data_IF_110259910829
#
_entry.id   IF_110259910829
#
_cell.length_a   1.000
_cell.length_b   1.000
_cell.length_c   1.000
_cell.angle_alpha   90.00
_cell.angle_beta   90.00
_cell.angle_gamma   90.00
#
_symmetry.space_group_name_H-M   'P 1'
#
loop_
_entity.id
_entity.type
_entity.pdbx_description
1 polymer ?
2 non-polymer ?
3 non-polymer ?
4 water ?
#
# COMPACT_ATOMS: atom_id res chain seq x y z
N UNK A 1 14.21 20.54 -1.23
CA UNK A 1 12.80 20.60 -0.77
C UNK A 1 12.70 19.75 0.50
N UNK A 2 12.14 20.35 1.57
CA UNK A 2 11.90 19.74 2.90
C UNK A 2 10.92 18.55 2.83
N UNK A 3 10.78 17.82 3.94
CA UNK A 3 9.79 16.73 4.06
C UNK A 3 8.73 17.12 5.09
N UNK A 4 7.53 16.59 4.92
CA UNK A 4 6.43 16.62 5.90
C UNK A 4 6.26 15.22 6.49
N UNK A 5 6.54 15.08 7.79
CA UNK A 5 6.51 13.76 8.49
C UNK A 5 5.21 13.65 9.31
N UNK A 6 4.39 12.65 8.97
CA UNK A 6 3.10 12.36 9.59
C UNK A 6 3.20 10.99 10.22
N UNK A 7 2.49 10.69 11.31
CA UNK A 7 2.43 9.31 11.81
C UNK A 7 1.72 8.42 10.77
N UNK A 8 2.04 7.13 10.76
CA UNK A 8 1.53 6.17 9.75
C UNK A 8 0.05 5.97 9.97
N UNK A 9 -0.35 5.91 11.23
CA UNK A 9 -1.76 5.67 11.58
C UNK A 9 -2.09 6.22 12.95
N UNK A 10 -3.38 6.40 13.16
CA UNK A 10 -4.09 6.83 14.40
C UNK A 10 -5.45 6.11 14.43
N UNK A 11 -6.02 5.88 15.61
CA UNK A 11 -7.35 5.25 15.68
C UNK A 11 -8.00 5.71 16.97
N UNK A 12 -9.31 5.81 16.91
CA UNK A 12 -10.13 6.11 18.10
C UNK A 12 -11.51 5.50 17.86
N UNK A 13 -12.31 5.38 18.90
CA UNK A 13 -13.73 4.96 18.82
C UNK A 13 -14.60 6.15 18.44
N UNK A 14 -15.81 5.90 17.91
CA UNK A 14 -16.71 6.98 17.55
C UNK A 14 -16.91 7.95 18.71
N UNK A 15 -16.99 9.25 18.39
CA UNK A 15 -17.32 10.31 19.35
C UNK A 15 -16.09 10.86 20.01
N UNK A 16 -14.93 10.21 19.82
CA UNK A 16 -13.66 10.68 20.41
C UNK A 16 -13.04 11.75 19.51
N UNK A 17 -11.98 12.34 20.03
CA UNK A 17 -11.19 13.36 19.33
C UNK A 17 -9.81 12.76 19.01
N UNK A 18 -9.34 12.98 17.80
CA UNK A 18 -7.99 12.52 17.38
C UNK A 18 -7.25 13.69 16.73
N UNK A 19 -5.94 13.73 16.90
CA UNK A 19 -5.08 14.76 16.29
C UNK A 19 -4.02 14.07 15.44
N UNK A 20 -3.76 14.60 14.26
CA UNK A 20 -2.75 14.07 13.31
C UNK A 20 -1.75 15.20 13.11
N UNK A 21 -0.48 14.92 13.35
CA UNK A 21 0.60 15.90 13.33
C UNK A 21 1.29 15.75 11.98
N UNK A 22 1.88 16.83 11.53
CA UNK A 22 2.62 16.87 10.28
C UNK A 22 3.80 17.81 10.49
N UNK A 23 4.99 17.26 10.61
CA UNK A 23 6.21 18.02 10.99
C UNK A 23 7.05 18.31 9.76
N UNK A 24 7.37 19.60 9.55
CA UNK A 24 8.22 20.08 8.43
C UNK A 24 9.68 19.84 8.82
N UNK A 25 10.46 19.16 7.97
CA UNK A 25 11.85 18.75 8.26
C UNK A 25 12.80 19.95 8.38
N UNK A 26 12.57 21.04 7.64
CA UNK A 26 13.47 22.21 7.59
C UNK A 26 12.77 23.40 6.95
N UNK A 27 13.19 24.59 7.35
CA UNK A 27 12.45 25.82 7.09
C UNK A 27 11.33 25.92 8.11
N UNK A 28 10.54 26.98 8.04
CA UNK A 28 9.51 27.30 9.07
C UNK A 28 8.13 26.90 8.52
N UNK A 29 7.38 26.13 9.29
CA UNK A 29 6.00 25.67 8.93
C UNK A 29 5.15 26.87 8.51
N UNK A 30 5.37 28.03 9.13
CA UNK A 30 4.51 29.23 8.93
C UNK A 30 4.94 29.99 7.67
N UNK A 31 6.05 29.60 7.05
CA UNK A 31 6.54 30.19 5.78
C UNK A 31 5.53 29.89 4.66
N UNK A 32 4.71 28.85 4.77
CA UNK A 32 3.93 28.32 3.63
C UNK A 32 2.61 27.72 4.12
N UNK A 33 1.55 27.87 3.36
CA UNK A 33 0.23 27.28 3.70
C UNK A 33 0.33 25.75 3.72
N UNK A 34 -0.34 25.21 4.73
CA UNK A 34 -0.51 23.75 4.90
C UNK A 34 -1.97 23.43 4.54
N UNK A 35 -2.15 22.44 3.70
CA UNK A 35 -3.48 21.93 3.31
C UNK A 35 -3.60 20.52 3.91
N UNK A 36 -4.83 20.10 4.22
CA UNK A 36 -5.15 18.71 4.62
C UNK A 36 -6.17 18.14 3.63
N UNK A 37 -5.85 16.97 3.07
CA UNK A 37 -6.75 16.19 2.17
C UNK A 37 -7.15 14.89 2.89
N UNK A 38 -8.42 14.54 2.78
CA UNK A 38 -9.03 13.30 3.28
C UNK A 38 -9.22 12.38 2.08
N UNK A 39 -8.85 11.10 2.17
CA UNK A 39 -9.27 10.12 1.14
C UNK A 39 -9.82 8.89 1.83
N UNK A 40 -11.14 8.80 1.84
CA UNK A 40 -11.84 7.58 2.33
C UNK A 40 -11.42 6.45 1.42
N UNK A 41 -11.38 5.20 1.94
CA UNK A 41 -11.06 4.04 1.13
C UNK A 41 -12.06 3.95 -0.04
N UNK A 42 -11.55 3.83 -1.26
CA UNK A 42 -12.36 3.66 -2.49
C UNK A 42 -12.98 4.96 -2.96
N UNK A 43 -12.53 6.12 -2.44
CA UNK A 43 -13.08 7.43 -2.83
C UNK A 43 -11.99 8.39 -3.33
N UNK A 44 -12.46 9.47 -3.93
CA UNK A 44 -11.64 10.60 -4.37
C UNK A 44 -11.21 11.41 -3.16
N UNK A 45 -10.12 12.17 -3.28
CA UNK A 45 -9.71 13.05 -2.21
C UNK A 45 -10.67 14.24 -2.09
N UNK A 46 -10.70 14.79 -0.91
CA UNK A 46 -11.51 15.96 -0.52
C UNK A 46 -10.60 16.86 0.33
N UNK A 47 -10.59 18.16 0.08
CA UNK A 47 -9.90 19.11 0.95
C UNK A 47 -10.75 19.30 2.21
N UNK A 48 -10.15 19.14 3.38
CA UNK A 48 -10.84 19.45 4.67
C UNK A 48 -10.25 20.73 5.29
N UNK A 49 -8.99 21.04 5.03
CA UNK A 49 -8.35 22.29 5.50
C UNK A 49 -7.50 22.84 4.38
N UNK A 50 -7.53 24.16 4.22
CA UNK A 50 -6.53 24.88 3.39
C UNK A 50 -6.04 26.09 4.20
N UNK A 51 -4.87 26.59 3.85
CA UNK A 51 -4.31 27.79 4.48
C UNK A 51 -4.31 27.57 6.00
N UNK A 52 -3.86 26.39 6.40
CA UNK A 52 -3.57 26.02 7.80
C UNK A 52 -4.86 25.71 8.56
N UNK A 53 -5.90 26.52 8.40
CA UNK A 53 -7.09 26.40 9.27
C UNK A 53 -8.41 26.74 8.57
N UNK A 54 -8.44 26.87 7.25
CA UNK A 54 -9.71 27.26 6.60
C UNK A 54 -10.43 25.99 6.18
N UNK A 55 -11.69 25.89 6.52
CA UNK A 55 -12.57 24.78 6.08
C UNK A 55 -13.33 25.21 4.84
N UNK A 56 -13.22 24.46 3.73
CA UNK A 56 -14.14 24.62 2.61
C UNK A 56 -15.57 24.43 3.06
N UNK A 57 -16.49 24.98 2.27
CA UNK A 57 -17.95 24.75 2.35
C UNK A 57 -18.25 23.26 2.46
N UNK A 58 -19.11 22.87 3.41
CA UNK A 58 -19.57 21.48 3.58
C UNK A 58 -18.68 20.67 4.50
N UNK A 59 -17.51 21.19 4.88
CA UNK A 59 -16.62 20.48 5.84
C UNK A 59 -17.05 20.89 7.24
N UNK A 60 -17.54 19.96 8.07
CA UNK A 60 -18.09 20.33 9.37
C UNK A 60 -16.99 20.84 10.28
N UNK A 61 -17.39 21.62 11.28
CA UNK A 61 -16.45 22.32 12.18
C UNK A 61 -15.79 21.32 13.14
N UNK A 62 -16.21 20.06 13.07
CA UNK A 62 -15.52 18.95 13.78
C UNK A 62 -14.06 18.85 13.35
N UNK A 63 -13.73 19.35 12.14
CA UNK A 63 -12.35 19.37 11.58
C UNK A 63 -11.67 20.69 11.89
N UNK A 64 -10.51 20.65 12.54
CA UNK A 64 -9.77 21.90 12.83
C UNK A 64 -8.30 21.76 12.44
N UNK A 65 -7.78 22.77 11.75
CA UNK A 65 -6.36 22.84 11.39
C UNK A 65 -5.65 23.79 12.32
N UNK A 66 -4.40 23.53 12.67
CA UNK A 66 -3.58 24.43 13.49
C UNK A 66 -2.11 24.36 13.07
N UNK A 67 -1.32 25.33 13.52
CA UNK A 67 0.14 25.39 13.31
C UNK A 67 0.75 25.54 14.70
N UNK A 68 1.88 24.89 14.96
CA UNK A 68 2.72 25.18 16.15
C UNK A 68 4.12 25.47 15.65
N UNK A 69 4.46 26.75 15.66
CA UNK A 69 5.77 27.23 15.19
C UNK A 69 6.89 26.60 16.01
N UNK A 70 6.71 26.47 17.32
CA UNK A 70 7.76 25.91 18.24
C UNK A 70 8.12 24.48 17.84
N UNK A 71 7.13 23.65 17.47
CA UNK A 71 7.37 22.25 17.03
C UNK A 71 7.55 22.21 15.50
N UNK A 72 7.40 23.34 14.82
CA UNK A 72 7.45 23.43 13.33
C UNK A 72 6.46 22.42 12.73
N UNK A 73 5.28 22.31 13.31
CA UNK A 73 4.30 21.27 12.91
C UNK A 73 2.95 21.92 12.67
N UNK A 74 2.16 21.27 11.82
CA UNK A 74 0.74 21.47 11.57
C UNK A 74 0.00 20.25 12.12
N UNK A 75 -1.21 20.46 12.63
CA UNK A 75 -2.04 19.40 13.24
C UNK A 75 -3.42 19.53 12.66
N UNK A 76 -4.03 18.40 12.39
CA UNK A 76 -5.45 18.32 12.04
C UNK A 76 -6.14 17.60 13.18
N UNK A 77 -7.12 18.24 13.78
CA UNK A 77 -7.83 17.65 14.92
C UNK A 77 -9.26 17.41 14.47
N UNK A 78 -9.75 16.21 14.73
CA UNK A 78 -11.12 15.79 14.40
C UNK A 78 -11.83 15.37 15.68
N UNK A 79 -12.87 16.11 16.04
CA UNK A 79 -13.71 15.89 17.23
C UNK A 79 -14.95 15.11 16.83
N UNK A 80 -15.65 14.55 17.82
CA UNK A 80 -16.91 13.82 17.59
C UNK A 80 -16.74 12.85 16.43
N UNK A 81 -15.69 12.02 16.49
CA UNK A 81 -15.36 11.07 15.39
C UNK A 81 -16.60 10.31 14.92
N UNK A 82 -16.81 10.31 13.61
CA UNK A 82 -17.86 9.52 12.94
C UNK A 82 -17.18 8.47 12.05
N UNK A 83 -17.91 7.41 11.71
CA UNK A 83 -17.36 6.30 10.91
C UNK A 83 -16.93 6.84 9.54
N UNK A 84 -17.60 7.87 9.03
CA UNK A 84 -17.25 8.41 7.69
C UNK A 84 -15.90 9.15 7.73
N UNK A 85 -15.37 9.41 8.91
CA UNK A 85 -14.04 10.06 9.08
C UNK A 85 -12.91 9.08 8.79
N UNK A 86 -13.20 7.77 8.74
CA UNK A 86 -12.19 6.76 8.43
C UNK A 86 -11.65 7.02 7.03
N UNK A 87 -10.36 7.29 6.94
CA UNK A 87 -9.70 7.83 5.74
C UNK A 87 -8.21 7.85 5.90
N UNK A 88 -7.52 8.01 4.78
CA UNK A 88 -6.15 8.55 4.80
C UNK A 88 -6.20 10.08 4.81
N UNK A 89 -5.34 10.68 5.63
CA UNK A 89 -5.18 12.14 5.69
C UNK A 89 -3.75 12.49 5.32
N UNK A 90 -3.62 13.43 4.38
CA UNK A 90 -2.31 13.94 3.94
C UNK A 90 -2.25 15.42 4.21
N UNK A 91 -1.13 15.89 4.76
CA UNK A 91 -0.84 17.33 4.80
C UNK A 91 0.01 17.66 3.59
N UNK A 92 -0.05 18.92 3.18
CA UNK A 92 0.66 19.36 1.99
C UNK A 92 1.05 20.81 2.20
N UNK A 93 2.24 21.15 1.76
CA UNK A 93 2.73 22.55 1.72
C UNK A 93 3.63 22.70 0.49
N UNK A 94 4.56 23.67 0.53
CA UNK A 94 5.39 24.02 -0.64
C UNK A 94 6.57 24.85 -0.16
N UNK A 95 7.54 25.10 -1.04
CA UNK A 95 8.49 26.24 -0.90
C UNK A 95 8.57 27.00 -2.24
N UNK A 96 7.45 27.11 -2.96
CA UNK A 96 7.37 27.64 -4.33
C UNK A 96 8.16 26.71 -5.27
N UNK A 97 9.47 26.54 -5.04
CA UNK A 97 10.31 25.52 -5.74
C UNK A 97 9.51 24.21 -5.95
N UNK A 98 8.64 23.82 -5.02
CA UNK A 98 7.75 22.66 -5.25
C UNK A 98 6.73 22.46 -4.12
N UNK A 99 5.67 21.75 -4.50
CA UNK A 99 4.65 21.11 -3.65
C UNK A 99 5.32 19.99 -2.86
N UNK A 100 5.06 19.90 -1.56
CA UNK A 100 5.52 18.77 -0.70
C UNK A 100 4.29 18.13 -0.08
N UNK A 101 4.16 16.82 -0.20
CA UNK A 101 3.11 16.08 0.50
C UNK A 101 3.70 15.28 1.64
N UNK A 102 2.99 15.22 2.76
CA UNK A 102 3.23 14.20 3.80
C UNK A 102 2.90 12.84 3.24
N UNK A 103 3.31 11.80 3.95
CA UNK A 103 3.19 10.38 3.49
C UNK A 103 1.80 9.82 3.72
N UNK A 104 0.96 10.52 4.47
CA UNK A 104 -0.41 10.08 4.80
C UNK A 104 -0.47 9.42 6.15
N UNK A 105 -1.57 9.64 6.85
CA UNK A 105 -1.94 8.96 8.09
C UNK A 105 -3.27 8.24 7.84
N UNK A 106 -3.30 6.92 8.12
CA UNK A 106 -4.55 6.15 8.13
C UNK A 106 -5.23 6.42 9.48
N UNK A 107 -6.45 6.92 9.42
CA UNK A 107 -7.31 7.08 10.61
C UNK A 107 -8.37 5.99 10.57
N UNK A 108 -8.29 5.07 11.52
CA UNK A 108 -9.35 4.04 11.68
C UNK A 108 -10.30 4.51 12.75
N UNK A 109 -11.59 4.54 12.44
CA UNK A 109 -12.62 4.63 13.50
C UNK A 109 -12.96 3.19 13.93
N UNK A 110 -12.48 2.82 15.12
CA UNK A 110 -12.37 1.41 15.57
C UNK A 110 -13.72 0.69 15.43
N UNK A 111 -13.68 -0.39 14.67
CA UNK A 111 -14.85 -1.22 14.35
C UNK A 111 -14.81 -2.51 15.16
N UNK A 112 -13.74 -2.73 15.92
CA UNK A 112 -13.48 -3.97 16.66
C UNK A 112 -12.29 -3.68 17.57
N UNK A 113 -11.96 -4.57 18.52
CA UNK A 113 -10.81 -4.34 19.40
C UNK A 113 -9.49 -4.34 18.62
N UNK A 114 -8.55 -3.51 19.07
CA UNK A 114 -7.19 -3.43 18.51
C UNK A 114 -6.56 -4.80 18.72
N UNK A 115 -5.73 -5.26 17.79
CA UNK A 115 -5.01 -6.53 17.86
C UNK A 115 -3.65 -6.32 17.24
N UNK A 116 -2.62 -6.51 18.06
CA UNK A 116 -1.20 -6.44 17.66
C UNK A 116 -0.89 -7.59 16.71
N UNK A 117 -0.12 -7.34 15.63
CA UNK A 117 0.17 -8.41 14.68
C UNK A 117 1.04 -9.51 15.28
N UNK A 118 0.85 -10.75 14.87
CA UNK A 118 1.92 -11.76 15.01
C UNK A 118 2.84 -11.59 13.80
N UNK A 119 4.13 -11.48 14.05
CA UNK A 119 5.14 -11.26 12.97
C UNK A 119 6.07 -12.48 12.96
N UNK A 120 6.17 -13.14 11.80
CA UNK A 120 7.09 -14.28 11.58
C UNK A 120 7.95 -14.00 10.35
N UNK A 121 9.27 -14.07 10.52
CA UNK A 121 10.26 -13.85 9.42
C UNK A 121 10.84 -15.21 9.03
N UNK A 122 10.72 -15.56 7.76
CA UNK A 122 11.19 -16.84 7.20
C UNK A 122 12.47 -16.58 6.41
N UNK A 123 13.54 -17.37 6.68
CA UNK A 123 14.78 -17.29 5.90
C UNK A 123 14.53 -18.04 4.59
N UNK A 124 15.49 -18.02 3.65
CA UNK A 124 15.28 -18.67 2.36
C UNK A 124 15.11 -20.20 2.50
N UNK A 125 14.21 -20.79 1.71
CA UNK A 125 14.00 -22.26 1.65
C UNK A 125 15.10 -22.86 0.76
N UNK A 126 15.48 -24.08 1.04
CA UNK A 126 16.43 -24.88 0.24
C UNK A 126 16.03 -24.91 -1.22
N UNK A 127 14.76 -25.15 -1.50
CA UNK A 127 14.35 -25.30 -2.90
C UNK A 127 14.57 -23.96 -3.63
N UNK A 128 14.22 -22.80 -3.07
CA UNK A 128 14.36 -21.52 -3.81
C UNK A 128 15.85 -21.22 -3.98
N UNK A 129 16.68 -21.49 -2.98
CA UNK A 129 18.13 -21.29 -3.12
C UNK A 129 18.69 -22.03 -4.34
N UNK A 130 18.26 -23.26 -4.61
CA UNK A 130 18.75 -24.03 -5.77
C UNK A 130 18.33 -23.33 -7.06
N UNK A 131 17.33 -22.44 -7.01
CA UNK A 131 16.82 -21.62 -8.15
C UNK A 131 17.45 -20.22 -8.13
N UNK A 132 18.51 -20.05 -7.34
CA UNK A 132 19.24 -18.75 -7.21
C UNK A 132 18.32 -17.66 -6.67
N UNK A 133 17.40 -18.02 -5.76
CA UNK A 133 16.45 -17.08 -5.10
C UNK A 133 16.66 -17.20 -3.60
N UNK A 134 16.81 -16.07 -2.94
CA UNK A 134 16.95 -16.00 -1.46
C UNK A 134 15.84 -15.11 -0.88
N UNK A 135 14.67 -15.12 -1.50
CA UNK A 135 13.52 -14.35 -1.05
C UNK A 135 13.26 -14.68 0.41
N UNK A 136 13.07 -13.61 1.19
CA UNK A 136 12.65 -13.67 2.61
C UNK A 136 11.17 -13.29 2.65
N UNK A 137 10.42 -13.91 3.55
CA UNK A 137 9.00 -13.54 3.75
C UNK A 137 8.78 -13.18 5.21
N UNK A 138 8.18 -12.03 5.40
CA UNK A 138 7.70 -11.51 6.69
C UNK A 138 6.19 -11.66 6.77
N UNK A 139 5.67 -12.63 7.52
CA UNK A 139 4.22 -12.90 7.59
C UNK A 139 3.68 -12.09 8.76
N UNK A 140 2.59 -11.39 8.52
CA UNK A 140 2.04 -10.43 9.49
C UNK A 140 0.56 -10.76 9.62
N UNK A 141 0.12 -11.30 10.74
CA UNK A 141 -1.28 -11.79 10.82
C UNK A 141 -1.96 -11.30 12.10
N UNK A 142 -3.28 -11.47 12.12
CA UNK A 142 -4.17 -11.29 13.30
C UNK A 142 -4.10 -9.85 13.82
N UNK A 143 -4.19 -8.86 12.94
CA UNK A 143 -4.03 -7.46 13.40
C UNK A 143 -5.27 -6.63 13.07
N UNK A 144 -5.47 -5.65 13.92
CA UNK A 144 -6.53 -4.61 13.76
C UNK A 144 -6.09 -3.37 14.50
N UNK A 145 -6.22 -2.16 13.93
CA UNK A 145 -6.68 -1.96 12.55
C UNK A 145 -5.78 -2.52 11.43
N UNK A 146 -6.33 -2.57 10.21
CA UNK A 146 -5.70 -3.20 9.04
C UNK A 146 -4.65 -2.34 8.36
N UNK A 147 -3.89 -1.53 9.09
CA UNK A 147 -2.85 -0.64 8.54
C UNK A 147 -1.53 -0.99 9.23
N UNK A 148 -0.48 -1.23 8.43
CA UNK A 148 0.90 -1.56 8.93
C UNK A 148 1.86 -0.89 7.98
N UNK A 149 3.07 -0.61 8.45
CA UNK A 149 4.17 -0.20 7.57
C UNK A 149 5.31 -1.17 7.84
N UNK A 150 5.99 -1.57 6.78
CA UNK A 150 7.07 -2.59 6.87
C UNK A 150 8.33 -1.97 6.31
N UNK A 151 9.41 -2.09 7.07
CA UNK A 151 10.78 -1.66 6.71
C UNK A 151 11.71 -2.87 6.82
N UNK A 152 12.64 -2.98 5.88
CA UNK A 152 13.61 -4.10 5.81
C UNK A 152 15.00 -3.51 6.01
N UNK A 153 15.84 -4.21 6.78
CA UNK A 153 17.26 -3.83 6.96
C UNK A 153 18.13 -4.98 6.44
N UNK A 154 19.24 -4.66 5.81
CA UNK A 154 20.39 -5.56 5.57
C UNK A 154 21.48 -5.17 6.57
N UNK A 155 21.84 -6.06 7.49
CA UNK A 155 22.56 -5.71 8.74
C UNK A 155 21.76 -4.61 9.47
N UNK A 156 22.29 -3.39 9.53
CA UNK A 156 21.66 -2.21 10.17
C UNK A 156 21.13 -1.20 9.15
N UNK A 157 21.38 -1.41 7.86
CA UNK A 157 21.10 -0.41 6.81
C UNK A 157 19.75 -0.71 6.18
N UNK A 158 18.90 0.30 5.98
CA UNK A 158 17.62 0.10 5.31
C UNK A 158 17.84 -0.40 3.88
N UNK A 159 16.96 -1.32 3.46
CA UNK A 159 16.84 -1.87 2.08
C UNK A 159 15.62 -1.19 1.46
N UNK A 160 15.71 -0.68 0.24
CA UNK A 160 14.49 -0.24 -0.51
C UNK A 160 14.20 -1.27 -1.61
N UNK A 161 15.23 -1.57 -2.39
CA UNK A 161 15.15 -2.41 -3.58
C UNK A 161 14.62 -3.79 -3.16
N UNK A 162 13.64 -4.30 -3.92
CA UNK A 162 13.23 -5.71 -3.92
C UNK A 162 12.12 -5.99 -2.93
N UNK A 163 11.55 -4.96 -2.31
CA UNK A 163 10.53 -5.09 -1.24
C UNK A 163 9.15 -5.01 -1.88
N UNK A 164 8.30 -5.99 -1.59
CA UNK A 164 6.87 -5.96 -1.95
C UNK A 164 6.05 -6.28 -0.70
N UNK A 165 5.04 -5.48 -0.43
CA UNK A 165 4.18 -5.70 0.74
C UNK A 165 2.75 -5.78 0.21
N UNK A 166 2.01 -6.81 0.59
CA UNK A 166 0.61 -7.02 0.13
C UNK A 166 -0.30 -6.08 0.91
N UNK A 167 -1.41 -5.70 0.31
CA UNK A 167 -2.50 -4.94 0.97
C UNK A 167 -3.18 -5.84 1.99
N UNK A 168 -3.30 -5.40 3.26
CA UNK A 168 -3.90 -6.21 4.29
C UNK A 168 -5.32 -6.65 3.91
N UNK A 169 -5.64 -7.90 4.17
CA UNK A 169 -6.97 -8.48 3.89
C UNK A 169 -7.44 -9.20 5.16
N UNK A 170 -8.74 -9.13 5.31
CA UNK A 170 -9.48 -9.64 6.46
C UNK A 170 -9.54 -11.15 6.32
N UNK A 171 -9.13 -11.85 7.35
CA UNK A 171 -9.10 -13.33 7.36
C UNK A 171 -10.36 -13.86 8.06
N UNK A 172 -10.44 -15.17 8.28
CA UNK A 172 -11.67 -15.84 8.74
C UNK A 172 -11.95 -15.42 10.19
N UNK A 173 -10.96 -14.92 10.91
CA UNK A 173 -11.18 -14.47 12.30
C UNK A 173 -11.53 -12.96 12.36
N UNK A 174 -11.81 -12.31 11.23
CA UNK A 174 -12.16 -10.88 11.10
C UNK A 174 -10.97 -9.97 11.49
N UNK A 175 -9.77 -10.53 11.56
CA UNK A 175 -8.50 -9.78 11.67
C UNK A 175 -7.78 -9.82 10.34
N UNK A 176 -6.82 -8.92 10.21
CA UNK A 176 -6.11 -8.64 8.96
C UNK A 176 -4.86 -9.50 8.88
N UNK A 177 -4.48 -9.82 7.66
CA UNK A 177 -3.16 -10.46 7.43
C UNK A 177 -2.52 -9.80 6.22
N UNK A 178 -1.21 -9.73 6.24
CA UNK A 178 -0.40 -9.34 5.08
C UNK A 178 0.95 -10.05 5.11
N UNK A 179 1.65 -10.04 3.97
CA UNK A 179 3.07 -10.46 3.89
C UNK A 179 3.91 -9.42 3.15
N UNK A 180 5.13 -9.21 3.63
CA UNK A 180 6.19 -8.49 2.91
C UNK A 180 7.26 -9.52 2.53
N UNK A 181 7.78 -9.43 1.31
CA UNK A 181 8.89 -10.27 0.84
C UNK A 181 9.97 -9.39 0.21
N UNK A 182 11.20 -9.82 0.44
CA UNK A 182 12.43 -9.16 -0.04
C UNK A 182 13.14 -10.13 -0.99
N UNK A 183 13.12 -9.83 -2.29
CA UNK A 183 13.69 -10.68 -3.36
C UNK A 183 15.20 -10.56 -3.34
N UNK A 184 15.87 -11.32 -2.50
CA UNK A 184 17.35 -11.32 -2.49
C UNK A 184 17.85 -12.37 -3.47
N UNK A 185 19.08 -12.17 -3.93
CA UNK A 185 19.88 -13.29 -4.50
C UNK A 185 20.56 -13.98 -3.34
N UNK A 186 20.89 -15.29 -3.51
CA UNK A 186 21.71 -16.00 -2.55
C UNK A 186 22.99 -15.22 -2.19
N UNK A 187 23.56 -14.54 -3.19
CA UNK A 187 24.76 -13.64 -3.10
C UNK A 187 24.51 -12.58 -2.04
N UNK A 188 23.43 -11.80 -2.19
CA UNK A 188 23.11 -10.71 -1.23
C UNK A 188 22.84 -11.33 0.14
N UNK A 189 22.08 -12.42 0.19
CA UNK A 189 21.69 -13.09 1.46
C UNK A 189 22.93 -13.43 2.27
N UNK A 190 23.90 -14.04 1.60
CA UNK A 190 25.10 -14.66 2.22
C UNK A 190 26.14 -13.60 2.53
N UNK A 191 26.10 -12.49 1.80
CA UNK A 191 27.03 -11.35 1.94
C UNK A 191 26.66 -10.45 3.13
N UNK A 192 25.63 -10.77 3.94
CA UNK A 192 25.28 -9.95 5.14
C UNK A 192 25.23 -10.83 6.38
N UNK A 193 25.42 -10.23 7.55
CA UNK A 193 25.37 -10.98 8.84
C UNK A 193 23.90 -11.29 9.13
N UNK A 194 22.99 -10.43 8.69
CA UNK A 194 21.55 -10.67 8.95
C UNK A 194 20.67 -9.78 8.10
N UNK A 195 19.40 -10.14 8.02
CA UNK A 195 18.33 -9.26 7.50
C UNK A 195 17.23 -9.20 8.53
N UNK A 196 16.59 -8.04 8.62
CA UNK A 196 15.50 -7.73 9.56
C UNK A 196 14.26 -7.25 8.81
N UNK A 197 13.09 -7.58 9.34
CA UNK A 197 11.80 -7.06 8.87
C UNK A 197 11.24 -6.27 10.03
N UNK A 198 10.99 -4.97 9.89
CA UNK A 198 10.40 -4.15 10.98
C UNK A 198 8.93 -3.87 10.63
N UNK A 199 8.03 -4.21 11.52
CA UNK A 199 6.58 -3.98 11.29
C UNK A 199 6.09 -2.98 12.32
N UNK A 200 5.51 -1.88 11.82
CA UNK A 200 4.86 -0.83 12.66
C UNK A 200 3.35 -0.93 12.50
N UNK A 201 2.67 -0.97 13.64
CA UNK A 201 1.20 -1.07 13.77
C UNK A 201 0.79 -0.23 14.95
N UNK A 202 -0.05 0.78 14.71
CA UNK A 202 -0.51 1.67 15.80
C UNK A 202 0.72 2.21 16.54
N UNK A 203 1.78 2.67 15.90
CA UNK A 203 2.88 3.19 16.73
C UNK A 203 3.58 2.17 17.63
N UNK A 204 3.31 0.87 17.53
CA UNK A 204 4.27 -0.12 18.10
C UNK A 204 5.08 -0.73 16.95
N UNK A 205 6.39 -0.75 17.10
CA UNK A 205 7.29 -1.32 16.07
C UNK A 205 7.91 -2.58 16.63
N UNK A 206 7.72 -3.68 15.90
CA UNK A 206 8.39 -4.97 16.18
C UNK A 206 9.41 -5.26 15.07
N UNK A 207 10.49 -5.95 15.41
CA UNK A 207 11.56 -6.29 14.45
C UNK A 207 11.97 -7.74 14.65
N UNK A 208 11.95 -8.49 13.56
CA UNK A 208 12.45 -9.87 13.49
C UNK A 208 13.71 -9.88 12.62
N UNK A 209 14.61 -10.82 12.90
CA UNK A 209 15.92 -10.90 12.20
C UNK A 209 16.22 -12.35 11.86
N UNK A 210 16.77 -12.58 10.69
CA UNK A 210 17.25 -13.93 10.31
C UNK A 210 18.65 -13.75 9.75
N UNK A 211 19.43 -14.82 9.82
CA UNK A 211 20.88 -14.82 9.49
C UNK A 211 21.17 -16.10 8.72
N UNK A 212 22.05 -16.06 7.69
CA UNK A 212 22.50 -17.30 7.04
C UNK A 212 23.10 -18.30 8.05
N UNK A 213 22.63 -19.57 8.00
CA UNK A 213 23.03 -20.72 8.87
C UNK A 213 23.61 -21.85 7.99
N UNK A 214 23.43 -23.13 8.34
CA UNK A 214 23.79 -24.32 7.50
C UNK A 214 23.41 -25.65 8.16
N UNK A 215 22.77 -26.56 7.39
CA UNK A 215 22.51 -27.99 7.74
C UNK A 215 21.47 -28.58 6.79
N UNK B 1 -17.52 28.26 -5.80
CA UNK B 1 -17.81 26.80 -5.81
C UNK B 1 -17.90 26.31 -7.26
N UNK B 2 -17.02 25.38 -7.68
CA UNK B 2 -17.17 24.56 -8.91
C UNK B 2 -16.76 23.11 -8.62
N UNK B 3 -17.21 22.20 -9.47
CA UNK B 3 -16.79 20.78 -9.40
C UNK B 3 -16.11 20.36 -10.69
N UNK B 4 -15.40 19.26 -10.62
CA UNK B 4 -14.67 18.66 -11.75
C UNK B 4 -15.30 17.30 -12.02
N UNK B 5 -15.84 17.11 -13.23
CA UNK B 5 -16.53 15.87 -13.62
C UNK B 5 -15.56 15.07 -14.49
N UNK B 6 -15.22 13.87 -14.07
CA UNK B 6 -14.45 12.92 -14.91
C UNK B 6 -15.19 11.60 -14.91
N UNK B 7 -15.05 10.81 -16.00
CA UNK B 7 -15.64 9.48 -16.09
C UNK B 7 -15.18 8.64 -14.91
N UNK B 8 -16.09 7.81 -14.39
CA UNK B 8 -15.80 6.87 -13.28
C UNK B 8 -14.81 5.85 -13.79
N UNK B 9 -14.88 5.52 -15.07
CA UNK B 9 -14.01 4.48 -15.67
C UNK B 9 -13.82 4.71 -17.17
N UNK B 10 -12.67 4.26 -17.65
CA UNK B 10 -12.30 4.11 -19.09
C UNK B 10 -11.52 2.80 -19.23
N UNK B 11 -11.60 2.16 -20.39
CA UNK B 11 -10.80 0.94 -20.72
C UNK B 11 -10.05 1.17 -22.02
N UNK B 12 -8.87 0.56 -22.16
CA UNK B 12 -8.13 0.57 -23.45
C UNK B 12 -7.12 -0.57 -23.43
N UNK B 13 -6.60 -0.90 -24.61
CA UNK B 13 -5.68 -2.03 -24.88
C UNK B 13 -4.27 -1.47 -24.90
N UNK B 14 -3.26 -2.30 -24.60
CA UNK B 14 -1.87 -1.86 -24.60
C UNK B 14 -1.54 -1.20 -25.95
N UNK B 15 -0.62 -0.24 -25.92
CA UNK B 15 -0.11 0.42 -27.13
C UNK B 15 -1.07 1.45 -27.68
N UNK B 16 -2.31 1.50 -27.23
CA UNK B 16 -3.29 2.46 -27.80
C UNK B 16 -3.23 3.73 -26.95
N UNK B 17 -3.89 4.79 -27.42
CA UNK B 17 -4.02 6.08 -26.70
C UNK B 17 -5.36 6.11 -25.99
N UNK B 18 -5.36 6.46 -24.71
CA UNK B 18 -6.61 6.74 -23.94
C UNK B 18 -6.58 8.20 -23.47
N UNK B 19 -7.76 8.83 -23.45
CA UNK B 19 -7.93 10.21 -22.94
C UNK B 19 -8.90 10.20 -21.76
N UNK B 20 -8.56 10.89 -20.69
CA UNK B 20 -9.45 11.11 -19.52
C UNK B 20 -9.76 12.61 -19.45
N UNK B 21 -11.04 12.95 -19.49
CA UNK B 21 -11.52 14.35 -19.46
C UNK B 21 -11.94 14.70 -18.04
N UNK B 22 -11.95 15.98 -17.75
CA UNK B 22 -12.27 16.56 -16.44
C UNK B 22 -12.92 17.89 -16.75
N UNK B 23 -14.25 17.95 -16.61
CA UNK B 23 -15.03 19.14 -17.01
C UNK B 23 -15.29 19.97 -15.77
N UNK B 24 -15.06 21.27 -15.85
CA UNK B 24 -15.32 22.20 -14.73
C UNK B 24 -16.76 22.71 -14.86
N UNK B 25 -17.52 22.61 -13.75
CA UNK B 25 -18.98 22.81 -13.69
C UNK B 25 -19.29 24.29 -13.85
N UNK B 26 -18.43 25.16 -13.35
CA UNK B 26 -18.68 26.60 -13.23
C UNK B 26 -17.38 27.35 -13.34
N UNK B 27 -17.39 28.45 -14.09
CA UNK B 27 -16.20 29.27 -14.38
C UNK B 27 -15.37 28.59 -15.45
N UNK B 28 -14.31 29.25 -15.90
CA UNK B 28 -13.48 28.83 -17.07
C UNK B 28 -12.37 27.90 -16.60
N UNK B 29 -12.19 26.79 -17.30
CA UNK B 29 -11.06 25.85 -17.09
C UNK B 29 -9.73 26.63 -17.01
N UNK B 30 -9.58 27.67 -17.83
CA UNK B 30 -8.25 28.30 -18.01
C UNK B 30 -7.94 29.27 -16.87
N UNK B 31 -8.88 29.56 -15.96
CA UNK B 31 -8.70 30.54 -14.86
C UNK B 31 -7.85 29.94 -13.74
N UNK B 32 -7.72 28.62 -13.63
CA UNK B 32 -6.83 28.03 -12.60
C UNK B 32 -6.11 26.81 -13.16
N UNK B 33 -4.91 26.57 -12.69
CA UNK B 33 -4.12 25.42 -13.16
C UNK B 33 -4.78 24.10 -12.77
N UNK B 34 -4.52 23.07 -13.57
CA UNK B 34 -5.02 21.70 -13.37
C UNK B 34 -3.86 20.76 -13.11
N UNK B 35 -4.00 19.94 -12.08
CA UNK B 35 -3.03 18.86 -11.78
C UNK B 35 -3.73 17.54 -12.06
N UNK B 36 -2.93 16.54 -12.41
CA UNK B 36 -3.38 15.14 -12.43
C UNK B 36 -2.49 14.29 -11.53
N UNK B 37 -3.13 13.38 -10.82
CA UNK B 37 -2.51 12.43 -9.88
C UNK B 37 -2.85 11.03 -10.34
N UNK B 38 -1.91 10.10 -10.18
CA UNK B 38 -2.13 8.66 -10.42
C UNK B 38 -2.08 8.00 -9.06
N UNK B 39 -2.94 7.01 -8.85
CA UNK B 39 -2.89 6.19 -7.62
C UNK B 39 -3.11 4.73 -7.97
N UNK B 40 -2.18 3.91 -7.52
CA UNK B 40 -2.21 2.44 -7.67
C UNK B 40 -2.74 1.86 -6.37
N UNK B 41 -3.26 0.62 -6.44
CA UNK B 41 -3.73 -0.13 -5.27
C UNK B 41 -2.74 -0.07 -4.10
N UNK B 42 -3.25 0.39 -2.97
CA UNK B 42 -2.56 0.34 -1.67
C UNK B 42 -1.46 1.36 -1.51
N UNK B 43 -1.36 2.38 -2.38
CA UNK B 43 -0.28 3.39 -2.26
C UNK B 43 -0.83 4.81 -2.37
N UNK B 44 -0.06 5.76 -1.85
CA UNK B 44 -0.35 7.21 -1.97
C UNK B 44 -0.33 7.55 -3.44
N UNK B 45 -1.09 8.58 -3.86
CA UNK B 45 -1.00 9.08 -5.23
C UNK B 45 0.39 9.68 -5.51
N UNK B 46 0.76 9.69 -6.79
CA UNK B 46 1.88 10.51 -7.34
C UNK B 46 1.27 11.59 -8.23
N UNK B 47 1.99 12.68 -8.45
CA UNK B 47 1.65 13.71 -9.44
C UNK B 47 2.13 13.27 -10.83
N UNK B 48 1.26 13.22 -11.84
CA UNK B 48 1.70 12.94 -13.24
C UNK B 48 1.70 14.24 -14.06
N UNK B 49 0.87 15.21 -13.74
CA UNK B 49 0.81 16.52 -14.44
C UNK B 49 0.58 17.62 -13.41
N UNK B 50 1.19 18.77 -13.64
CA UNK B 50 0.88 20.03 -12.92
C UNK B 50 0.95 21.17 -13.93
N UNK B 51 0.28 22.26 -13.57
CA UNK B 51 0.19 23.47 -14.40
C UNK B 51 -0.26 23.05 -15.80
N UNK B 52 -1.25 22.18 -15.86
CA UNK B 52 -2.03 21.79 -17.09
C UNK B 52 -1.30 20.72 -17.88
N UNK B 53 0.03 20.83 -18.03
CA UNK B 53 0.78 20.05 -19.05
C UNK B 53 2.23 19.77 -18.66
N UNK B 54 2.66 20.13 -17.45
CA UNK B 54 4.05 19.88 -16.98
C UNK B 54 4.15 18.49 -16.34
N UNK B 55 5.10 17.67 -16.77
CA UNK B 55 5.37 16.38 -16.09
C UNK B 55 6.47 16.56 -15.05
N UNK B 56 6.27 16.11 -13.79
CA UNK B 56 7.38 16.03 -12.84
C UNK B 56 8.40 15.02 -13.36
N UNK B 57 9.61 15.07 -12.81
CA UNK B 57 10.69 14.15 -13.24
C UNK B 57 10.29 12.74 -12.78
N UNK B 58 10.58 11.72 -13.57
CA UNK B 58 10.15 10.36 -13.23
C UNK B 58 8.91 9.98 -14.01
N UNK B 59 8.14 10.96 -14.46
CA UNK B 59 6.83 10.66 -15.09
C UNK B 59 7.08 10.39 -16.56
N UNK B 60 6.71 9.19 -17.08
CA UNK B 60 6.83 8.89 -18.50
C UNK B 60 6.26 10.01 -19.38
N UNK B 61 6.95 10.27 -20.48
CA UNK B 61 6.58 11.29 -21.48
C UNK B 61 5.35 10.84 -22.25
N UNK B 62 4.86 9.61 -22.04
CA UNK B 62 3.58 9.07 -22.58
C UNK B 62 2.37 9.79 -21.95
N UNK B 63 2.59 10.51 -20.85
CA UNK B 63 1.52 11.28 -20.15
C UNK B 63 1.55 12.73 -20.63
N UNK B 64 0.44 13.21 -21.19
CA UNK B 64 0.26 14.60 -21.69
C UNK B 64 -1.01 15.22 -21.08
N UNK B 65 -0.88 16.41 -20.52
CA UNK B 65 -2.02 17.22 -20.06
C UNK B 65 -2.36 18.27 -21.07
N UNK B 66 -3.62 18.67 -21.12
CA UNK B 66 -4.13 19.73 -22.02
C UNK B 66 -5.42 20.31 -21.45
N UNK B 67 -5.77 21.48 -21.98
CA UNK B 67 -6.97 22.30 -21.65
C UNK B 67 -7.73 22.48 -22.96
N UNK B 68 -9.04 22.38 -22.92
CA UNK B 68 -9.89 22.76 -24.07
C UNK B 68 -10.90 23.77 -23.56
N UNK B 69 -10.68 25.05 -23.88
CA UNK B 69 -11.49 26.18 -23.37
C UNK B 69 -12.94 26.08 -23.82
N UNK B 70 -13.18 25.50 -24.99
CA UNK B 70 -14.51 25.48 -25.65
C UNK B 70 -15.39 24.33 -25.13
N UNK B 71 -14.82 23.31 -24.47
CA UNK B 71 -15.60 22.29 -23.71
C UNK B 71 -15.36 22.50 -22.20
N UNK B 72 -14.72 23.60 -21.85
CA UNK B 72 -14.37 23.96 -20.47
C UNK B 72 -13.76 22.75 -19.71
N UNK B 73 -12.85 22.05 -20.37
CA UNK B 73 -12.30 20.79 -19.82
C UNK B 73 -10.78 20.75 -19.87
N UNK B 74 -10.24 19.82 -19.10
CA UNK B 74 -8.83 19.39 -19.05
C UNK B 74 -8.79 17.92 -19.41
N UNK B 75 -7.74 17.50 -20.09
CA UNK B 75 -7.58 16.09 -20.50
C UNK B 75 -6.20 15.57 -20.13
N UNK B 76 -6.18 14.35 -19.63
CA UNK B 76 -4.98 13.50 -19.53
C UNK B 76 -5.00 12.50 -20.69
N UNK B 77 -3.98 12.56 -21.51
CA UNK B 77 -3.78 11.66 -22.66
C UNK B 77 -2.56 10.79 -22.41
N UNK B 78 -2.78 9.47 -22.34
CA UNK B 78 -1.73 8.43 -22.20
C UNK B 78 -1.67 7.67 -23.52
N UNK B 79 -0.57 7.85 -24.23
CA UNK B 79 -0.27 7.18 -25.52
C UNK B 79 0.61 5.97 -25.24
N UNK B 80 0.60 5.01 -26.16
CA UNK B 80 1.35 3.76 -26.00
C UNK B 80 1.04 3.15 -24.66
N UNK B 81 -0.24 2.96 -24.39
CA UNK B 81 -0.71 2.55 -23.06
C UNK B 81 0.02 1.28 -22.61
N UNK B 82 0.68 1.33 -21.45
CA UNK B 82 1.26 0.13 -20.79
C UNK B 82 0.32 -0.37 -19.70
N UNK B 83 0.40 -1.68 -19.44
CA UNK B 83 -0.17 -2.40 -18.27
C UNK B 83 0.03 -1.63 -16.96
N UNK B 84 1.26 -1.15 -16.69
CA UNK B 84 1.63 -0.37 -15.48
C UNK B 84 0.76 0.90 -15.35
N UNK B 85 0.15 1.37 -16.43
CA UNK B 85 -0.69 2.61 -16.42
C UNK B 85 -2.06 2.35 -15.77
N UNK B 86 -2.45 1.08 -15.58
CA UNK B 86 -3.69 0.70 -14.86
C UNK B 86 -3.63 1.32 -13.47
N UNK B 87 -4.58 2.18 -13.18
CA UNK B 87 -4.56 3.02 -11.98
C UNK B 87 -5.82 3.86 -11.95
N UNK B 88 -6.00 4.53 -10.83
CA UNK B 88 -6.97 5.63 -10.71
C UNK B 88 -6.27 6.95 -11.01
N UNK B 89 -6.98 7.83 -11.67
CA UNK B 89 -6.51 9.17 -12.08
C UNK B 89 -7.49 10.23 -11.61
N UNK B 90 -6.96 11.24 -10.92
CA UNK B 90 -7.74 12.35 -10.34
C UNK B 90 -7.26 13.65 -10.98
N UNK B 91 -8.19 14.47 -11.46
CA UNK B 91 -7.86 15.86 -11.82
C UNK B 91 -8.09 16.78 -10.62
N UNK B 92 -7.45 17.92 -10.60
CA UNK B 92 -7.46 18.79 -9.42
C UNK B 92 -7.23 20.22 -9.89
N UNK B 93 -8.07 21.16 -9.43
CA UNK B 93 -7.86 22.61 -9.63
C UNK B 93 -8.19 23.35 -8.33
N UNK B 94 -8.35 24.68 -8.39
CA UNK B 94 -8.49 25.55 -7.21
C UNK B 94 -9.66 26.48 -7.41
N UNK B 95 -10.35 26.84 -6.33
CA UNK B 95 -11.56 27.70 -6.22
C UNK B 95 -11.25 28.94 -5.39
N UNK B 96 -10.03 29.01 -4.84
CA UNK B 96 -9.57 30.14 -3.99
C UNK B 96 -10.35 30.09 -2.67
N UNK B 97 -11.38 29.28 -2.69
CA UNK B 97 -12.25 28.96 -1.56
C UNK B 97 -11.93 27.50 -1.25
N UNK B 98 -11.07 26.85 -2.08
CA UNK B 98 -10.89 25.37 -2.01
C UNK B 98 -9.86 24.83 -3.03
N UNK B 99 -9.35 23.62 -2.74
CA UNK B 99 -8.69 22.71 -3.70
C UNK B 99 -9.71 21.65 -4.10
N UNK B 100 -10.07 21.63 -5.37
CA UNK B 100 -11.19 20.82 -5.93
C UNK B 100 -10.62 19.58 -6.63
N UNK B 101 -11.12 18.38 -6.32
CA UNK B 101 -10.73 17.13 -7.01
C UNK B 101 -11.90 16.66 -7.85
N UNK B 102 -11.58 16.08 -8.99
CA UNK B 102 -12.57 15.30 -9.75
C UNK B 102 -12.82 14.01 -9.00
N UNK B 103 -13.79 13.26 -9.47
CA UNK B 103 -14.28 12.07 -8.77
C UNK B 103 -13.38 10.89 -8.96
N UNK B 104 -12.40 10.96 -9.85
CA UNK B 104 -11.49 9.85 -10.12
C UNK B 104 -11.98 9.06 -11.33
N UNK B 105 -11.06 8.61 -12.15
CA UNK B 105 -11.32 7.69 -13.27
C UNK B 105 -10.44 6.47 -13.06
N UNK B 106 -11.06 5.29 -12.95
CA UNK B 106 -10.33 4.02 -12.97
C UNK B 106 -10.05 3.67 -14.42
N UNK B 107 -8.77 3.62 -14.77
CA UNK B 107 -8.28 3.19 -16.08
C UNK B 107 -7.99 1.69 -16.01
N UNK B 108 -8.72 0.93 -16.81
CA UNK B 108 -8.49 -0.52 -17.07
C UNK B 108 -7.69 -0.70 -18.35
N UNK B 109 -6.59 -1.43 -18.28
CA UNK B 109 -5.77 -1.84 -19.45
C UNK B 109 -6.17 -3.27 -19.77
N UNK B 110 -6.79 -3.46 -20.92
CA UNK B 110 -7.40 -4.74 -21.31
C UNK B 110 -6.30 -5.64 -21.87
N UNK B 111 -6.57 -6.94 -21.86
CA UNK B 111 -5.76 -7.93 -22.59
C UNK B 111 -4.38 -8.02 -22.01
N UNK B 112 -4.23 -7.84 -20.71
CA UNK B 112 -2.91 -8.02 -20.07
C UNK B 112 -2.52 -9.49 -20.14
N UNK B 113 -1.24 -9.81 -20.42
CA UNK B 113 -0.81 -11.20 -20.53
C UNK B 113 -1.01 -11.99 -19.24
N UNK B 114 -1.55 -13.20 -19.39
CA UNK B 114 -1.61 -14.24 -18.34
C UNK B 114 -0.18 -14.48 -17.81
N UNK B 115 -0.04 -14.68 -16.51
CA UNK B 115 1.27 -14.90 -15.86
C UNK B 115 1.10 -15.96 -14.77
N UNK B 116 1.81 -17.09 -14.87
CA UNK B 116 1.73 -18.17 -13.87
C UNK B 116 2.46 -17.73 -12.61
N UNK B 117 1.98 -18.16 -11.43
CA UNK B 117 2.57 -17.70 -10.18
C UNK B 117 3.91 -18.37 -9.92
N UNK B 118 4.83 -17.61 -9.36
CA UNK B 118 5.98 -18.14 -8.60
C UNK B 118 5.50 -18.57 -7.22
N UNK B 119 5.78 -19.81 -6.84
CA UNK B 119 5.37 -20.39 -5.54
C UNK B 119 6.61 -20.77 -4.75
N UNK B 120 6.72 -20.25 -3.54
CA UNK B 120 7.78 -20.61 -2.59
C UNK B 120 7.14 -21.01 -1.26
N UNK B 121 7.39 -22.25 -0.83
CA UNK B 121 6.89 -22.77 0.45
C UNK B 121 7.99 -22.69 1.50
N UNK B 122 7.70 -22.13 2.65
CA UNK B 122 8.69 -22.01 3.74
C UNK B 122 8.29 -22.89 4.91
N UNK B 123 9.21 -23.74 5.41
CA UNK B 123 8.95 -24.49 6.63
C UNK B 123 9.01 -23.51 7.80
N UNK B 124 8.66 -23.95 9.02
CA UNK B 124 8.64 -23.09 10.21
C UNK B 124 10.04 -22.57 10.56
N UNK B 125 10.16 -21.30 10.93
CA UNK B 125 11.45 -20.75 11.40
C UNK B 125 11.74 -21.29 12.80
N UNK B 126 13.01 -21.34 13.17
CA UNK B 126 13.49 -21.71 14.52
C UNK B 126 12.87 -20.83 15.59
N UNK B 127 12.88 -19.53 15.36
CA UNK B 127 12.31 -18.56 16.30
C UNK B 127 10.86 -18.96 16.60
N UNK B 128 10.04 -19.28 15.60
CA UNK B 128 8.61 -19.50 15.94
C UNK B 128 8.46 -20.86 16.60
N UNK B 129 9.30 -21.83 16.25
CA UNK B 129 9.23 -23.15 16.91
C UNK B 129 9.59 -22.97 18.39
N UNK B 130 10.53 -22.07 18.70
CA UNK B 130 10.93 -21.82 20.09
C UNK B 130 9.74 -21.16 20.81
N UNK B 131 8.85 -20.49 20.08
CA UNK B 131 7.67 -19.86 20.71
C UNK B 131 6.44 -20.76 20.50
N UNK B 132 6.65 -22.05 20.27
CA UNK B 132 5.61 -23.12 20.25
C UNK B 132 4.69 -22.89 19.04
N UNK B 133 5.21 -22.36 17.95
CA UNK B 133 4.44 -22.15 16.70
C UNK B 133 5.18 -22.77 15.51
N UNK B 134 4.41 -23.37 14.61
CA UNK B 134 4.98 -24.02 13.42
C UNK B 134 4.17 -23.60 12.18
N UNK B 135 3.91 -22.29 12.06
CA UNK B 135 3.19 -21.73 10.88
C UNK B 135 4.07 -21.90 9.65
N UNK B 136 3.48 -22.42 8.57
CA UNK B 136 4.15 -22.48 7.25
C UNK B 136 3.61 -21.35 6.39
N UNK B 137 4.43 -20.82 5.50
CA UNK B 137 3.99 -19.78 4.55
C UNK B 137 4.33 -20.23 3.13
N UNK B 138 3.33 -20.08 2.27
CA UNK B 138 3.42 -20.30 0.82
C UNK B 138 3.26 -18.93 0.17
N UNK B 139 4.35 -18.38 -0.31
CA UNK B 139 4.36 -17.10 -1.07
C UNK B 139 4.04 -17.39 -2.55
N UNK B 140 3.10 -16.64 -3.07
CA UNK B 140 2.54 -16.78 -4.44
C UNK B 140 2.62 -15.43 -5.11
N UNK B 141 3.51 -15.23 -6.07
CA UNK B 141 3.78 -13.86 -6.59
C UNK B 141 3.78 -13.91 -8.11
N UNK B 142 3.64 -12.74 -8.73
CA UNK B 142 3.89 -12.50 -10.17
C UNK B 142 2.86 -13.24 -11.03
N UNK B 143 1.65 -13.35 -10.54
CA UNK B 143 0.56 -14.01 -11.31
C UNK B 143 -0.44 -12.96 -11.80
N UNK B 144 -1.04 -13.31 -12.92
CA UNK B 144 -2.10 -12.51 -13.55
C UNK B 144 -2.93 -13.49 -14.36
N UNK B 145 -4.28 -13.45 -14.31
CA UNK B 145 -5.03 -12.55 -13.43
C UNK B 145 -4.94 -12.90 -11.94
N UNK B 146 -5.50 -12.02 -11.10
CA UNK B 146 -5.25 -12.04 -9.63
C UNK B 146 -6.18 -12.97 -8.86
N UNK B 147 -6.45 -14.17 -9.36
CA UNK B 147 -7.29 -15.15 -8.67
C UNK B 147 -6.53 -16.47 -8.62
N UNK B 148 -6.44 -17.10 -7.45
CA UNK B 148 -5.83 -18.45 -7.31
C UNK B 148 -6.68 -19.30 -6.41
N UNK B 149 -6.52 -20.61 -6.50
CA UNK B 149 -7.05 -21.54 -5.48
C UNK B 149 -5.85 -22.24 -4.84
N UNK B 150 -5.87 -22.33 -3.52
CA UNK B 150 -4.78 -22.93 -2.72
C UNK B 150 -5.36 -24.12 -1.96
N UNK B 151 -4.72 -25.27 -2.03
CA UNK B 151 -5.04 -26.42 -1.16
C UNK B 151 -3.75 -26.78 -0.43
N UNK B 152 -3.83 -27.23 0.80
CA UNK B 152 -2.65 -27.78 1.49
C UNK B 152 -2.81 -29.29 1.72
N UNK B 153 -1.67 -29.98 1.91
CA UNK B 153 -1.59 -31.43 2.26
C UNK B 153 -0.68 -31.64 3.47
N UNK B 154 -1.09 -32.56 4.33
CA UNK B 154 -0.31 -33.19 5.40
C UNK B 154 0.02 -34.58 4.88
N UNK B 155 1.31 -34.82 4.56
CA UNK B 155 1.69 -36.04 3.80
C UNK B 155 0.90 -35.92 2.48
N UNK B 156 0.15 -36.93 2.08
CA UNK B 156 -0.69 -36.90 0.85
C UNK B 156 -2.11 -36.41 1.13
N UNK B 157 -2.50 -36.18 2.39
CA UNK B 157 -3.93 -35.98 2.74
C UNK B 157 -4.31 -34.49 2.75
N UNK B 158 -5.55 -34.15 2.35
CA UNK B 158 -5.99 -32.75 2.33
C UNK B 158 -6.01 -32.20 3.77
N UNK B 159 -5.59 -30.95 3.92
CA UNK B 159 -5.60 -30.23 5.21
C UNK B 159 -6.92 -29.48 5.26
N UNK B 160 -7.66 -29.62 6.36
CA UNK B 160 -9.03 -29.10 6.48
C UNK B 160 -9.11 -27.98 7.53
N UNK B 161 -8.03 -27.72 8.28
CA UNK B 161 -8.00 -26.74 9.38
C UNK B 161 -6.76 -25.87 9.26
N UNK B 162 -6.89 -24.57 9.57
CA UNK B 162 -5.77 -23.67 9.92
C UNK B 162 -5.17 -23.03 8.69
N UNK B 163 -5.87 -23.08 7.54
CA UNK B 163 -5.45 -22.37 6.31
C UNK B 163 -6.04 -20.96 6.29
N UNK B 164 -5.22 -19.98 5.96
CA UNK B 164 -5.64 -18.62 5.58
C UNK B 164 -4.92 -18.28 4.29
N UNK B 165 -5.63 -17.74 3.29
CA UNK B 165 -4.99 -17.13 2.12
C UNK B 165 -5.34 -15.64 2.04
N UNK B 166 -4.36 -14.75 1.84
CA UNK B 166 -4.64 -13.30 1.67
C UNK B 166 -5.31 -13.06 0.33
N UNK B 167 -6.04 -11.96 0.24
CA UNK B 167 -6.64 -11.49 -1.04
C UNK B 167 -5.49 -11.01 -1.91
N UNK B 168 -5.35 -11.57 -3.13
CA UNK B 168 -4.29 -11.17 -4.05
C UNK B 168 -4.28 -9.64 -4.16
N UNK B 169 -3.12 -9.02 -4.03
CA UNK B 169 -2.97 -7.56 -4.27
C UNK B 169 -1.92 -7.31 -5.34
N UNK B 170 -2.15 -6.27 -6.13
CA UNK B 170 -1.30 -5.93 -7.30
C UNK B 170 -0.01 -5.31 -6.81
N UNK B 171 1.14 -5.80 -7.27
CA UNK B 171 2.45 -5.30 -6.79
C UNK B 171 2.99 -4.30 -7.83
N UNK B 172 4.25 -3.89 -7.67
CA UNK B 172 4.84 -2.83 -8.52
C UNK B 172 4.97 -3.38 -9.94
N UNK B 173 5.26 -4.67 -10.15
CA UNK B 173 5.32 -5.29 -11.51
C UNK B 173 3.92 -5.40 -12.16
N UNK B 174 2.86 -4.83 -11.55
CA UNK B 174 1.42 -4.90 -12.00
C UNK B 174 0.91 -6.35 -12.04
N UNK B 175 1.60 -7.26 -11.38
CA UNK B 175 1.10 -8.64 -11.17
C UNK B 175 0.75 -8.83 -9.71
N UNK B 176 0.08 -9.94 -9.40
CA UNK B 176 -0.50 -10.11 -8.07
C UNK B 176 0.42 -10.93 -7.17
N UNK B 177 0.27 -10.69 -5.87
CA UNK B 177 0.89 -11.48 -4.81
C UNK B 177 -0.14 -11.78 -3.72
N UNK B 178 0.00 -12.96 -3.12
CA UNK B 178 -0.71 -13.39 -1.90
C UNK B 178 0.19 -14.33 -1.11
N UNK B 179 -0.18 -14.54 0.14
CA UNK B 179 0.43 -15.59 0.96
C UNK B 179 -0.68 -16.48 1.47
N UNK B 180 -0.41 -17.77 1.50
CA UNK B 180 -1.24 -18.76 2.19
C UNK B 180 -0.42 -19.26 3.38
N UNK B 181 -1.01 -19.24 4.57
CA UNK B 181 -0.29 -19.68 5.79
C UNK B 181 -1.17 -20.71 6.50
N UNK B 182 -0.49 -21.72 7.00
CA UNK B 182 -1.09 -22.89 7.68
C UNK B 182 -0.55 -22.88 9.10
N UNK B 183 -1.43 -22.64 10.08
CA UNK B 183 -0.99 -22.38 11.49
C UNK B 183 -0.88 -23.71 12.27
N UNK B 184 0.17 -24.49 12.00
CA UNK B 184 0.37 -25.78 12.70
C UNK B 184 0.92 -25.54 14.11
N UNK B 185 0.67 -26.48 15.01
CA UNK B 185 1.47 -26.67 16.24
C UNK B 185 2.74 -27.40 15.85
N UNK B 186 3.81 -27.22 16.65
CA UNK B 186 5.01 -28.00 16.51
C UNK B 186 4.76 -29.50 16.38
N UNK B 187 3.85 -30.03 17.20
CA UNK B 187 3.53 -31.49 17.22
C UNK B 187 2.93 -31.89 15.88
N UNK B 188 2.05 -31.09 15.28
CA UNK B 188 1.48 -31.45 13.96
C UNK B 188 2.62 -31.42 12.93
N UNK B 189 3.48 -30.40 12.98
CA UNK B 189 4.59 -30.26 12.01
C UNK B 189 5.47 -31.50 12.05
N UNK B 190 5.95 -31.86 13.24
CA UNK B 190 6.97 -32.92 13.37
C UNK B 190 6.31 -34.30 13.32
N UNK B 191 5.00 -34.43 13.47
CA UNK B 191 4.30 -35.73 13.41
C UNK B 191 4.06 -36.15 11.95
N UNK B 192 4.32 -35.31 10.95
CA UNK B 192 4.04 -35.70 9.54
C UNK B 192 5.37 -35.82 8.81
N UNK B 193 5.36 -36.45 7.65
CA UNK B 193 6.59 -36.59 6.86
C UNK B 193 6.86 -35.27 6.12
N UNK B 194 5.80 -34.60 5.67
CA UNK B 194 5.88 -33.35 4.88
C UNK B 194 4.52 -32.65 4.89
N UNK B 195 4.54 -31.42 4.41
CA UNK B 195 3.39 -30.59 4.09
C UNK B 195 3.67 -29.97 2.74
N UNK B 196 2.59 -29.83 1.99
CA UNK B 196 2.56 -29.34 0.60
C UNK B 196 1.53 -28.22 0.49
N UNK B 197 1.90 -27.23 -0.32
CA UNK B 197 1.06 -26.13 -0.78
C UNK B 197 0.82 -26.38 -2.28
N UNK B 198 -0.44 -26.39 -2.67
CA UNK B 198 -0.86 -26.63 -4.07
C UNK B 198 -1.64 -25.42 -4.61
N UNK B 199 -1.05 -24.73 -5.58
CA UNK B 199 -1.63 -23.48 -6.12
C UNK B 199 -2.10 -23.75 -7.55
N UNK B 200 -3.36 -23.46 -7.82
CA UNK B 200 -3.99 -23.60 -9.16
C UNK B 200 -4.26 -22.20 -9.67
N UNK B 201 -3.74 -21.89 -10.84
CA UNK B 201 -4.03 -20.62 -11.53
C UNK B 201 -4.42 -20.93 -12.98
N UNK B 202 -5.57 -20.44 -13.43
CA UNK B 202 -5.98 -20.62 -14.84
C UNK B 202 -5.83 -22.10 -15.20
N UNK B 203 -6.36 -23.01 -14.39
CA UNK B 203 -6.30 -24.47 -14.63
C UNK B 203 -4.89 -25.07 -14.69
N UNK B 204 -3.83 -24.37 -14.28
CA UNK B 204 -2.49 -24.99 -14.06
C UNK B 204 -2.20 -25.04 -12.55
N UNK B 205 -1.66 -26.16 -12.07
CA UNK B 205 -1.36 -26.39 -10.64
C UNK B 205 0.15 -26.49 -10.44
N UNK B 206 0.65 -25.85 -9.40
CA UNK B 206 2.05 -25.91 -8.91
C UNK B 206 1.94 -26.41 -7.47
N UNK B 207 2.76 -27.39 -7.12
CA UNK B 207 2.71 -27.96 -5.78
C UNK B 207 4.14 -27.93 -5.29
N UNK B 208 4.34 -27.41 -4.09
CA UNK B 208 5.64 -27.43 -3.37
C UNK B 208 5.47 -28.19 -2.07
N UNK B 209 6.57 -28.79 -1.59
CA UNK B 209 6.61 -29.70 -0.43
C UNK B 209 7.81 -29.34 0.44
N UNK B 210 7.59 -29.22 1.73
CA UNK B 210 8.67 -29.01 2.75
C UNK B 210 8.48 -30.08 3.82
N UNK B 211 9.55 -30.39 4.54
CA UNK B 211 9.63 -31.49 5.52
C UNK B 211 10.47 -31.03 6.71
N UNK B 212 10.21 -31.55 7.95
CA UNK B 212 11.00 -31.19 9.12
C UNK B 212 12.50 -31.38 8.86
N UNK B 213 13.33 -30.42 9.26
CA UNK B 213 14.78 -30.40 8.99
C UNK B 213 15.49 -31.57 9.70
N UNK B 214 16.65 -31.98 9.17
CA UNK B 214 17.59 -32.92 9.83
C UNK B 214 18.51 -32.13 10.78
N UNK B 215 17.99 -31.02 11.35
CA UNK B 215 18.72 -30.04 12.20
C UNK B 215 18.04 -29.94 13.56
X LIG C 1 -13.56 -2.85 10.68
X LIG C 1 -12.84 -1.49 10.79
X LIG C 1 -12.72 -3.73 9.71
X LIG C 1 -14.98 -2.66 10.12
X LIG C 1 -13.73 -3.58 12.05
X LIG D 1 2.94 13.58 -5.75
X LIG D 1 2.33 13.26 -4.76
X LIG D 1 0.99 13.47 -4.77
X LIG D 1 0.20 13.21 -3.67
X LIG D 1 -1.15 13.48 -3.79
X LIG D 1 -2.03 13.21 -2.74
X LIG D 1 -3.35 13.67 -2.78
X LIG D 1 -4.30 13.54 -1.60
X LIG D 1 -4.75 12.12 -1.40
X LIG D 1 -3.84 14.47 -3.89
X LIG D 1 -4.28 13.47 -4.88
X LIG D 1 2.94 12.72 -3.54
X LIG D 1 2.18 12.36 -2.44
X LIG D 1 2.72 11.61 -1.27
X LIG D 1 0.75 12.66 -2.49
X LIG D 1 -0.13 12.40 -1.44
X LIG D 1 -1.50 12.67 -1.54
X LIG D 1 4.44 12.66 -3.59
X LIG D 1 4.80 11.45 -4.43
X LIG D 1 3.93 10.31 -4.17
X LIG D 1 4.41 9.13 -3.69
X LIG D 1 5.60 8.94 -3.53
X LIG D 1 3.48 8.20 -3.40
X LIG D 1 3.80 6.86 -2.91
X LIG D 1 4.41 5.97 -3.96
X LIG D 1 5.76 5.63 -3.92
X LIG D 1 6.31 4.89 -4.95
X LIG D 1 5.49 4.50 -6.00
X LIG D 1 4.19 4.80 -6.05
X LIG D 1 3.68 5.52 -5.04
X LIG E 1 -6.87 -6.09 -13.09
X LIG E 1 -6.75 -5.60 -14.52
X LIG E 1 -7.58 -5.03 -12.23
X LIG E 1 -5.47 -6.33 -12.51
X LIG E 1 -7.68 -7.38 -13.03
#
# INVERSE_FOLDING_TARGET
NFMLNQPHSVSESPGKTVTISCTRSSGNIDSNYVQWYQQRPGSAPITVIYEDNQRPSGVPDRFAGSIDRSSNSASLTISGLKTEDEADYYCQSYDARNVVFGGGTRLTVLGQPKAAPSVTLFPPSSEELQANKATLVCLISDFYPGAVTVAWKADSSPVKAGVETTTPSKQSNNKYAASSYLSLTPEQWKSHKSYSCQVTHEGSTVEKTVAPTEC
NFMLNQPHSVSESPGKTVTISCTRSSGNIDSNYVQWYQQRPGSAPITVIYEDNQRPSGVPDRFAGSIDRSSNSASLTISGLKTEDEADYYCQSYDARNVVFGGGTRLTVLGQPKAAPSVTLFPPSSEELQANKATLVCLISDFYPGAVTVAWKADSSPVKAGVETTTPSKQSNNKYAASSYLSLTPEQWKSHKSYSCQVTHEGSTVEKTVAPTEC
PO4 P O1 O2 O3 O4
NY9 O2 C9 O C8 C22 C4 N C2 C3 C1 C C10 C20 C21 C7 C6 C5 C11 C12 N1 C13 O1 N2 C14 C15 C19 C18 C17 N3 C16
PO4 P O1 O2 O3 O4
#
